data_IF_165290831319
#
_entry.id   IF_165290831319
#
_cell.length_a   1.000
_cell.length_b   1.000
_cell.length_c   1.000
_cell.angle_alpha   90.00
_cell.angle_beta   90.00
_cell.angle_gamma   90.00
#
_symmetry.space_group_name_H-M   'P 1'
#
loop_
_entity.id
_entity.type
_entity.pdbx_description
1 polymer ?
#
# COMPACT_ATOMS: atom_id res chain seq x y z
N UNK A 1 9.74 -46.17 7.40
CA UNK A 1 9.19 -45.24 7.91
C UNK A 1 9.93 -43.65 8.32
N UNK A 2 11.22 -43.71 8.87
CA UNK A 2 12.10 -43.00 9.24
C UNK A 2 12.24 -41.85 8.19
N UNK A 3 11.88 -42.32 6.47
CA UNK A 3 12.28 -41.47 5.92
C UNK A 3 11.13 -39.78 5.47
N UNK A 4 9.92 -40.70 5.75
CA UNK A 4 8.66 -40.20 5.20
C UNK A 4 8.38 -39.13 6.64
N UNK A 5 8.77 -39.52 7.67
CA UNK A 5 8.62 -38.70 8.77
C UNK A 5 9.72 -37.71 8.63
N UNK A 6 11.07 -37.99 8.23
CA UNK A 6 11.67 -36.84 7.98
C UNK A 6 11.60 -35.88 6.84
N UNK A 7 10.71 -36.22 5.55
CA UNK A 7 10.09 -35.57 4.52
C UNK A 7 8.78 -34.95 4.83
N UNK A 8 8.27 -35.13 6.51
CA UNK A 8 6.75 -34.69 6.39
C UNK A 8 7.64 -33.65 7.61
N UNK A 9 8.97 -33.57 8.41
CA UNK A 9 9.55 -32.56 8.86
C UNK A 9 9.74 -31.55 8.08
N UNK A 10 10.75 -31.96 6.93
CA UNK A 10 11.30 -31.16 6.20
C UNK A 10 10.02 -30.06 5.17
N UNK A 11 8.59 -30.83 5.05
CA UNK A 11 7.72 -30.07 4.39
C UNK A 11 7.21 -29.35 5.45
N UNK A 12 6.84 -29.72 6.78
CA UNK A 12 6.49 -28.43 7.77
C UNK A 12 7.52 -27.34 8.01
N UNK A 13 9.21 -27.43 7.56
CA UNK A 13 9.76 -26.02 8.01
C UNK A 13 9.37 -26.22 7.06
N UNK A 14 9.41 -26.25 5.51
CA UNK A 14 8.81 -25.65 4.18
C UNK A 14 8.02 -24.56 4.61
N UNK A 15 7.05 -24.84 5.42
CA UNK A 15 5.62 -24.26 5.56
C UNK A 15 5.92 -23.70 6.60
N UNK A 16 7.26 -23.13 7.47
CA UNK A 16 7.33 -21.91 7.77
C UNK A 16 7.55 -21.04 6.95
N UNK A 17 6.91 -20.28 6.12
CA UNK A 17 6.64 -19.37 5.30
C UNK A 17 7.21 -18.14 6.65
N UNK A 18 8.05 -17.93 6.31
CA UNK A 18 8.96 -16.37 6.95
C UNK A 18 6.94 -15.67 6.82
N UNK A 19 6.16 -15.37 7.99
CA UNK A 19 5.60 -14.30 7.95
C UNK A 19 6.35 -12.32 8.05
N UNK A 20 6.36 -12.00 6.87
CA UNK A 20 6.64 -10.67 6.04
C UNK A 20 5.66 -9.69 6.30
N UNK A 21 5.89 -8.76 6.33
CA UNK A 21 4.73 -8.08 6.43
C UNK A 21 4.72 -6.96 5.07
N UNK A 22 3.87 -6.22 4.16
CA UNK A 22 4.35 -5.43 2.94
C UNK A 22 5.72 -4.16 4.25
N UNK A 23 5.80 -3.56 4.99
CA UNK A 23 6.06 -2.80 5.77
C UNK A 23 7.69 -2.74 5.92
N UNK A 24 7.89 -4.21 6.24
CA UNK A 24 8.80 -4.83 6.89
C UNK A 24 9.71 -5.33 5.11
N UNK A 25 9.15 -5.98 4.52
CA UNK A 25 9.69 -6.61 3.23
C UNK A 25 10.07 -5.31 2.43
N UNK A 26 9.68 -4.12 2.05
CA UNK A 26 9.72 -3.01 1.32
C UNK A 26 10.82 -1.97 2.09
N UNK A 27 11.10 -1.91 3.16
CA UNK A 27 12.39 -1.13 3.77
C UNK A 27 13.30 -2.00 3.90
N UNK A 28 13.07 -3.48 3.31
CA UNK A 28 14.16 -4.09 3.28
C UNK A 28 14.74 -4.80 1.72
N UNK A 29 13.71 -4.33 1.07
CA UNK A 29 13.73 -4.26 0.01
C UNK A 29 14.88 -3.01 -0.66
N UNK A 30 14.26 -1.76 -0.22
CA UNK A 30 14.27 -0.53 -0.83
C UNK A 30 15.05 0.28 0.21
N UNK A 31 16.01 -0.23 1.20
CA UNK A 31 16.95 0.31 2.11
C UNK A 31 18.02 1.69 1.17
N UNK A 32 17.82 1.83 0.06
CA UNK A 32 18.79 3.12 -0.65
C UNK A 32 17.73 3.52 -1.56
N UNK A 33 16.94 3.24 -2.11
CA UNK A 33 15.55 4.20 -2.80
C UNK A 33 14.68 4.29 -1.90
N UNK A 34 14.60 5.21 -0.52
CA UNK A 34 13.98 5.20 0.55
C UNK A 34 12.08 5.95 -0.36
N UNK A 35 12.47 6.34 -0.98
CA UNK A 35 11.61 7.19 -1.53
C UNK A 35 10.39 6.18 -2.39
N UNK A 36 10.89 4.77 -2.74
CA UNK A 36 10.25 4.11 -3.53
C UNK A 36 9.27 2.51 -2.56
N UNK A 37 9.82 3.33 -1.12
CA UNK A 37 9.41 2.06 -0.14
C UNK A 37 7.50 2.86 -0.09
N UNK A 38 7.00 3.94 -0.08
CA UNK A 38 5.50 4.41 -0.49
C UNK A 38 4.81 3.36 -1.11
N UNK A 39 5.72 3.30 -2.38
CA UNK A 39 4.67 2.71 -3.84
C UNK A 39 5.09 1.00 -3.62
N UNK A 40 6.25 0.57 -3.01
CA UNK A 40 6.49 -1.00 -2.81
C UNK A 40 4.94 -1.22 -1.45
N UNK A 41 5.00 -0.65 -0.33
CA UNK A 41 3.51 -0.91 0.51
C UNK A 41 2.55 -0.47 -0.21
N UNK A 42 2.06 0.71 -1.15
CA UNK A 42 0.68 0.60 -1.58
C UNK A 42 0.77 -0.53 -2.87
N UNK A 43 1.79 -0.91 -3.14
CA UNK A 43 1.40 -2.08 -4.52
C UNK A 43 0.45 -3.11 -3.72
N UNK A 44 1.42 -3.85 -2.36
CA UNK A 44 0.87 -5.02 -1.88
C UNK A 44 -0.46 -4.15 -1.38
N UNK A 45 -0.95 -3.63 -0.86
CA UNK A 45 -2.27 -2.67 -0.37
C UNK A 45 -3.41 -2.70 -1.60
N UNK A 46 -2.82 -2.63 -2.77
CA UNK A 46 -3.46 -2.79 -4.00
C UNK A 46 -4.02 -1.20 -4.23
N UNK A 47 -3.18 -0.28 -3.87
CA UNK A 47 -3.28 1.00 -4.23
C UNK A 47 -2.54 1.60 -5.56
N UNK A 48 -1.91 1.04 -5.93
CA UNK A 48 -1.16 1.02 -7.18
C UNK A 48 -0.45 -0.24 -7.88
N UNK A 49 -0.23 -0.23 -9.20
CA UNK A 49 0.44 -1.50 -9.44
C UNK A 49 2.05 -1.41 -9.69
N UNK A 50 2.73 -2.38 -10.17
CA UNK A 50 3.96 -2.29 -10.87
C UNK A 50 4.82 -1.78 -11.99
N UNK A 51 3.72 -0.71 -12.30
CA UNK A 51 3.59 0.26 -13.41
C UNK A 51 3.56 2.01 -12.81
N UNK A 52 2.98 1.69 -11.49
CA UNK A 52 2.90 3.40 -10.25
C UNK A 52 1.88 3.68 -11.38
N UNK A 53 0.63 2.75 -11.92
CA UNK A 53 -0.66 3.39 -12.38
C UNK A 53 -1.61 3.79 -10.70
N UNK A 54 -2.57 4.61 -10.94
CA UNK A 54 -3.72 4.72 -10.52
C UNK A 54 -5.02 5.24 -10.75
N UNK A 55 -5.17 3.51 -10.87
CA UNK A 55 -6.59 3.41 -11.78
C UNK A 55 -7.74 3.11 -10.97
N UNK A 56 -8.77 3.58 -11.87
CA UNK A 56 -10.07 3.75 -10.92
C UNK A 56 -10.13 2.49 -9.31
N UNK A 57 -10.14 1.44 -9.74
CA UNK A 57 -9.90 -0.15 -9.12
C UNK A 57 -8.90 0.50 -7.52
N UNK A 58 -7.77 1.41 -8.22
CA UNK A 58 -6.58 1.41 -6.98
C UNK A 58 -7.23 1.96 -5.86
N UNK A 59 -7.90 2.92 -6.32
CA UNK A 59 -8.55 4.32 -6.01
C UNK A 59 -9.76 3.85 -4.90
N UNK A 60 -10.70 2.92 -5.74
CA UNK A 60 -11.75 2.20 -4.91
C UNK A 60 -10.93 1.36 -4.26
N UNK A 61 -10.45 0.37 -3.71
CA UNK A 61 -9.23 -0.13 -2.97
C UNK A 61 -8.98 0.64 -1.66
N UNK A 62 -8.43 1.62 -2.04
CA UNK A 62 -8.14 2.54 -1.44
C UNK A 62 -9.05 3.38 -0.29
N UNK A 63 -10.02 3.98 -1.40
CA UNK A 63 -11.11 4.38 -0.46
C UNK A 63 -12.24 3.26 0.67
N UNK A 64 -12.51 2.06 0.15
CA UNK A 64 -12.97 0.83 1.11
C UNK A 64 -11.96 0.42 1.65
N UNK A 65 -11.05 0.56 2.14
CA UNK A 65 -9.94 0.54 2.86
C UNK A 65 -9.43 0.98 4.51
N UNK A 66 -9.82 2.81 3.86
CA UNK A 66 -9.92 3.87 4.70
C UNK A 66 -11.44 3.70 5.20
N UNK A 67 -12.58 3.22 4.40
CA UNK A 67 -13.31 2.88 5.58
C UNK A 67 -14.17 1.88 6.63
N UNK A 68 -13.36 0.97 5.94
CA UNK A 68 -13.77 -0.49 6.36
C UNK A 68 -12.81 -0.28 8.24
N UNK A 69 -11.37 0.37 7.92
CA UNK A 69 -10.88 0.42 9.15
C UNK A 69 -11.20 2.04 10.00
N UNK A 70 -11.82 2.15 9.45
CA UNK A 70 -12.63 3.82 10.19
C UNK A 70 -11.80 4.51 9.85
N UNK A 71 -10.86 4.94 8.90
CA UNK A 71 -10.16 6.21 8.78
C UNK A 71 -11.01 7.36 8.25
N UNK A 72 -12.52 6.73 7.87
CA UNK A 72 -13.61 7.68 7.39
C UNK A 72 -14.72 7.04 7.55
N UNK A 73 -16.17 7.85 7.73
CA UNK A 73 -17.41 7.25 7.69
C UNK A 73 -17.52 6.89 6.01
N UNK A 74 -19.11 6.06 5.97
CA UNK A 74 -18.92 5.69 4.55
C UNK A 74 -20.12 7.04 4.07
N UNK A 75 -20.54 8.05 4.62
CA UNK A 75 -20.70 9.27 3.87
C UNK A 75 -20.11 10.25 3.67
N UNK A 76 -18.53 9.58 4.14
CA UNK A 76 -17.92 10.30 3.42
C UNK A 76 -17.03 9.90 2.22
N UNK A 77 -17.45 8.46 1.87
CA UNK A 77 -16.75 7.23 0.36
C UNK A 77 -16.92 8.47 -0.39
N UNK A 78 -17.90 8.82 -0.72
CA UNK A 78 -18.12 9.55 -2.34
C UNK A 78 -17.09 11.44 -1.96
N UNK A 79 -16.84 11.62 -0.83
CA UNK A 79 -15.69 12.83 -1.08
C UNK A 79 -14.42 12.40 -1.38
N UNK A 80 -14.29 11.25 -0.62
CA UNK A 80 -12.96 10.42 -0.87
C UNK A 80 -12.36 10.26 -1.90
N UNK A 81 -13.41 9.43 -2.95
CA UNK A 81 -13.42 9.38 -4.20
C UNK A 81 -12.93 10.44 -5.09
N UNK A 82 -13.91 11.44 -4.79
CA UNK A 82 -13.53 12.72 -5.54
C UNK A 82 -12.31 12.88 -5.39
N UNK A 83 -11.82 12.88 -4.06
CA UNK A 83 -10.51 13.58 -3.49
C UNK A 83 -9.21 12.48 -4.41
N UNK A 84 -9.27 11.36 -4.66
CA UNK A 84 -8.33 10.12 -4.95
C UNK A 84 -8.49 10.39 -6.20
N UNK A 85 -9.08 11.17 -7.23
CA UNK A 85 -9.16 11.18 -8.81
C UNK A 85 -8.85 12.48 -8.66
N UNK A 86 -9.22 13.57 -8.22
CA UNK A 86 -8.33 14.61 -8.53
C UNK A 86 -6.67 14.91 -8.36
N UNK A 87 -6.22 14.07 -7.04
CA UNK A 87 -5.27 13.85 -6.82
C UNK A 87 -4.46 12.98 -7.75
N UNK A 88 -5.30 12.02 -8.09
CA UNK A 88 -4.54 11.00 -9.32
C UNK A 88 -3.94 11.74 -10.85
N UNK A 89 -5.24 12.43 -11.16
CA UNK A 89 -5.02 13.19 -12.21
C UNK A 89 -3.89 14.53 -12.06
N UNK A 90 -3.68 14.81 -11.04
CA UNK A 90 -2.55 15.95 -10.75
C UNK A 90 -1.31 15.04 -10.74
N UNK A 91 -0.92 13.72 -10.13
CA UNK A 91 0.09 12.95 -10.19
C UNK A 91 0.70 12.76 -11.38
N UNK A 92 -0.47 12.64 -12.40
CA UNK A 92 -0.26 11.87 -13.72
C UNK A 92 0.42 13.62 -14.40
N UNK A 93 -0.04 14.39 -14.40
CA UNK A 93 0.78 15.46 -14.20
C UNK A 93 1.88 15.45 -14.79
N UNK A 94 2.05 15.38 -13.50
CA UNK A 94 4.05 15.36 -13.23
C UNK A 94 4.63 14.69 -14.51
N UNK A 95 5.74 15.20 -15.19
CA UNK A 95 6.00 14.24 -15.67
C UNK A 95 7.49 13.19 -14.95
N UNK A 96 7.69 11.82 -15.16
CA UNK A 96 8.38 10.96 -14.70
C UNK A 96 8.79 10.05 -15.66
N UNK A 97 10.33 10.33 -15.63
CA UNK A 97 11.11 9.20 -16.40
C UNK A 97 12.18 8.25 -16.15
N UNK A 98 12.61 9.24 -14.96
CA UNK A 98 13.53 7.50 -14.37
C UNK A 98 12.47 6.44 -13.08
N UNK A 99 12.98 6.04 -12.25
CA UNK A 99 12.21 4.78 -11.34
C UNK A 99 11.82 5.94 -10.00
N UNK A 100 12.81 6.83 -9.76
CA UNK A 100 13.02 7.62 -8.43
C UNK A 100 11.97 8.33 -8.91
N UNK A 101 11.39 9.19 -10.19
CA UNK A 101 10.50 10.04 -10.26
C UNK A 101 9.33 9.99 -9.90
N UNK A 102 9.24 8.04 -10.82
CA UNK A 102 7.66 7.74 -10.48
C UNK A 102 7.72 7.06 -9.01
N UNK A 103 8.60 6.85 -8.28
CA UNK A 103 8.35 6.48 -6.74
C UNK A 103 7.62 8.10 -5.60
N UNK A 104 8.42 9.23 -6.79
CA UNK A 104 7.90 10.31 -5.98
C UNK A 104 6.87 10.69 -6.68
N UNK A 105 6.19 10.42 -7.39
CA UNK A 105 4.85 10.73 -7.95
C UNK A 105 4.02 10.25 -6.86
N UNK A 106 4.27 8.88 -6.58
CA UNK A 106 3.28 7.91 -5.74
C UNK A 106 3.41 8.78 -4.49
N UNK A 107 4.11 9.26 -3.89
CA UNK A 107 4.41 9.68 -2.38
C UNK A 107 3.45 11.42 -2.54
N UNK A 108 3.69 12.02 -4.15
CA UNK A 108 2.84 13.25 -3.99
C UNK A 108 1.52 13.21 -4.23
N UNK A 109 1.00 11.86 -4.57
CA UNK A 109 -0.10 11.43 -4.32
C UNK A 109 -0.45 11.25 -2.89
N UNK A 110 0.14 10.47 -2.51
CA UNK A 110 -0.55 9.98 -1.24
C UNK A 110 -0.16 11.61 -0.34
N UNK A 111 0.40 12.87 -0.24
CA UNK A 111 0.48 13.49 0.33
C UNK A 111 -0.79 14.58 0.04
N UNK A 112 -0.98 14.68 -1.20
CA UNK A 112 -2.03 14.94 -1.89
C UNK A 112 -4.01 14.86 -0.86
N UNK A 113 -3.84 13.37 -0.81
CA UNK A 113 -4.71 12.82 -0.61
C UNK A 113 -4.81 12.80 1.30
N UNK A 114 -3.63 12.41 1.85
CA UNK A 114 -3.89 12.28 3.32
C UNK A 114 -2.94 13.66 3.88
N UNK A 115 -2.09 15.03 3.19
CA UNK A 115 -1.28 15.56 4.32
C UNK A 115 -2.01 17.23 3.71
N UNK A 116 -2.26 17.15 2.33
CA UNK A 116 -2.67 18.24 1.95
C UNK A 116 -4.75 18.58 1.87
N UNK A 117 -4.99 17.84 2.56
CA UNK A 117 -6.50 17.45 2.57
C UNK A 117 -6.70 17.34 3.45
N UNK A 118 -7.82 17.99 4.70
CA UNK A 118 -8.48 17.18 5.76
C UNK A 118 -9.52 16.40 6.26
N UNK A 119 -9.93 15.65 4.96
CA UNK A 119 -10.54 14.88 4.74
C UNK A 119 -10.54 12.90 5.68
N UNK A 120 -9.12 12.86 5.86
CA UNK A 120 -8.74 11.85 6.55
C UNK A 120 -7.93 12.35 7.82
N UNK A 121 -8.03 12.18 9.09
CA UNK A 121 -7.57 12.36 9.86
C UNK A 121 -6.06 11.67 10.13
N UNK A 122 -5.11 11.83 10.36
CA UNK A 122 -3.66 11.83 10.21
C UNK A 122 -3.68 10.80 10.79
N UNK A 123 -3.53 10.75 11.73
CA UNK A 123 -4.18 9.34 13.06
C UNK A 123 -4.63 8.24 12.52
N UNK A 124 -6.12 8.71 11.92
CA UNK A 124 -6.59 7.39 11.72
C UNK A 124 -6.40 6.75 10.62
N UNK A 125 -5.71 7.42 9.88
CA UNK A 125 -4.84 7.33 8.43
C UNK A 125 -3.87 5.82 8.69
N UNK A 126 -2.94 6.66 9.89
CA UNK A 126 -1.67 5.57 10.24
C UNK A 126 -2.60 4.41 10.49
N UNK A 127 -3.61 4.64 11.47
CA UNK A 127 -4.22 3.33 12.32
C UNK A 127 -4.85 2.55 11.29
N UNK A 128 -5.18 2.91 10.31
CA UNK A 128 -5.66 1.92 8.73
C UNK A 128 -4.70 0.92 8.05
N UNK A 129 -3.92 1.84 7.75
CA UNK A 129 -2.87 1.34 7.21
C UNK A 129 -1.75 0.54 7.83
N UNK A 130 -1.51 0.65 9.13
CA UNK A 130 -1.07 -0.28 10.04
C UNK A 130 -1.85 -1.80 10.10
N UNK A 131 -3.18 -1.18 10.74
CA UNK A 131 -4.37 -2.95 9.99
C UNK A 131 -4.46 -3.70 9.26
N UNK A 132 -4.07 -2.46 7.93
CA UNK A 132 -4.05 -3.51 6.35
C UNK A 132 -2.59 -3.84 6.31
N UNK A 133 -1.47 -3.27 6.84
CA UNK A 133 -0.17 -4.03 6.96
C UNK A 133 0.10 -5.54 7.43
N UNK A 134 -0.63 -5.43 8.78
CA UNK A 134 -0.76 -7.01 10.06
C UNK A 134 -1.56 -7.84 9.06
N UNK A 135 -2.50 -7.39 7.84
CA UNK A 135 -3.65 -8.22 7.21
C UNK A 135 -3.19 -8.87 6.17
N UNK A 136 -1.69 -8.51 5.66
CA UNK A 136 -1.00 -8.78 5.00
C UNK A 136 -0.35 -10.04 5.08
N UNK A 137 0.48 -11.20 4.47
CA UNK A 137 1.76 -11.78 4.52
C UNK A 137 2.20 -12.15 3.37
N UNK A 138 3.45 -11.72 2.89
CA UNK A 138 4.29 -11.22 1.48
C UNK A 138 5.19 -12.13 1.52
#
# INVERSE_FOLDING_TARGET
>A
MKLLLIVLLALTVLLVTCHEHPSTKCRREFKVEEECINHCEFKHYGFTDDQYRIKKHHRENFRNAMSHYGAIRKDQENQLDKLLDRCAKKARESPATTKSDKCLKIIKYYQCVVVYNNLINYSAYVNAITKINDSINV
#
